data_IF_836271562266
#
_entry.id   IF_836271562266
#
_cell.length_a   1.000
_cell.length_b   1.000
_cell.length_c   1.000
_cell.angle_alpha   90.00
_cell.angle_beta   90.00
_cell.angle_gamma   90.00
#
_symmetry.space_group_name_H-M   'P 1'
#
loop_
_entity.id
_entity.type
_entity.pdbx_description
1 polymer ?
#
# COMPACT_ATOMS: atom_id res chain seq x y z
N UNK A 1 -6.01 -26.43 5.64
CA UNK A 1 -5.00 -24.62 5.96
C UNK A 1 -4.12 -24.78 4.64
N UNK A 2 -3.79 -23.47 4.43
CA UNK A 2 -3.46 -22.76 3.51
C UNK A 2 -2.22 -22.77 3.67
N UNK A 3 -0.91 -23.51 3.08
CA UNK A 3 0.48 -22.93 3.36
C UNK A 3 1.08 -22.00 2.60
N UNK A 4 1.78 -21.02 3.56
CA UNK A 4 2.22 -20.07 3.59
C UNK A 4 3.71 -19.77 3.21
N UNK A 5 4.60 -19.00 3.09
CA UNK A 5 5.83 -18.37 2.65
C UNK A 5 5.65 -16.72 2.65
N UNK A 6 6.52 -16.24 3.88
CA UNK A 6 7.02 -14.51 3.59
C UNK A 6 8.10 -14.12 3.30
N UNK A 7 8.24 -13.75 2.05
CA UNK A 7 9.47 -13.30 1.63
C UNK A 7 9.59 -11.96 1.84
N UNK A 8 10.86 -11.61 2.34
CA UNK A 8 11.37 -10.46 3.07
C UNK A 8 10.88 -10.18 4.87
N UNK A 9 11.66 -10.10 5.84
CA UNK A 9 11.40 -10.49 7.42
C UNK A 9 11.84 -9.47 8.00
N UNK A 10 11.73 -8.12 7.08
CA UNK A 10 11.64 -6.78 7.81
C UNK A 10 10.16 -6.90 8.70
N UNK A 11 9.86 -5.36 9.25
CA UNK A 11 8.84 -4.81 10.11
C UNK A 11 7.85 -5.46 9.64
N UNK A 12 7.50 -5.44 8.39
CA UNK A 12 6.24 -5.41 7.73
C UNK A 12 5.99 -6.95 7.32
N UNK A 13 7.25 -7.86 7.08
CA UNK A 13 7.18 -9.21 6.86
C UNK A 13 6.97 -10.15 8.03
N UNK A 14 7.69 -9.82 9.38
CA UNK A 14 7.04 -10.15 10.64
C UNK A 14 5.96 -9.42 10.90
N UNK A 15 5.28 -9.01 10.73
CA UNK A 15 3.61 -8.23 10.79
C UNK A 15 3.14 -9.60 10.15
N UNK A 16 3.04 -9.16 8.83
CA UNK A 16 2.56 -10.75 8.41
C UNK A 16 2.79 -11.79 8.70
N UNK A 17 3.73 -12.49 8.96
CA UNK A 17 3.93 -13.65 9.92
C UNK A 17 2.83 -13.60 10.77
N UNK A 18 3.24 -12.85 11.92
CA UNK A 18 2.48 -12.72 13.15
C UNK A 18 0.74 -12.56 12.71
N UNK A 19 0.65 -12.25 11.46
CA UNK A 19 -1.05 -11.86 10.87
C UNK A 19 -1.27 -13.61 10.23
N UNK A 20 -0.27 -14.47 9.51
CA UNK A 20 -0.73 -15.99 9.34
C UNK A 20 -0.80 -17.03 10.02
N UNK A 21 -0.42 -16.56 11.16
CA UNK A 21 -0.46 -17.54 12.70
C UNK A 21 -2.15 -17.15 13.30
N UNK A 22 -2.49 -15.74 13.17
CA UNK A 22 -3.68 -15.79 13.87
C UNK A 22 -4.55 -16.23 12.70
N UNK A 23 -4.50 -16.43 11.34
CA UNK A 23 -5.66 -16.38 10.54
C UNK A 23 -5.58 -17.86 10.13
N UNK A 24 -6.76 -18.73 10.86
CA UNK A 24 -7.46 -20.28 11.13
C UNK A 24 -7.13 -20.88 9.98
N UNK A 25 -7.40 -20.33 8.52
CA UNK A 25 -7.30 -20.85 7.58
C UNK A 25 -5.86 -20.67 7.23
N UNK A 26 -4.58 -20.47 7.18
CA UNK A 26 -3.40 -20.77 7.10
C UNK A 26 -2.37 -20.90 7.89
N UNK A 27 -1.33 -21.83 7.26
CA UNK A 27 -0.01 -21.74 8.47
C UNK A 27 0.92 -21.42 7.76
N UNK A 28 2.38 -20.48 8.53
CA UNK A 28 3.50 -19.94 8.18
C UNK A 28 4.29 -21.67 7.88
N UNK A 29 4.21 -21.74 6.66
CA UNK A 29 4.96 -23.00 6.43
C UNK A 29 6.64 -22.45 5.92
N UNK A 30 6.79 -21.53 5.36
CA UNK A 30 8.08 -21.09 5.36
C UNK A 30 8.27 -19.50 5.38
N UNK A 31 9.68 -19.51 5.60
CA UNK A 31 10.18 -17.69 5.42
C UNK A 31 11.73 -17.68 4.49
N UNK A 32 11.73 -16.82 4.09
CA UNK A 32 12.08 -15.98 2.97
C UNK A 32 13.23 -14.56 2.97
N UNK A 33 14.59 -14.62 3.44
CA UNK A 33 15.23 -13.58 3.54
C UNK A 33 16.84 -13.52 2.88
N UNK A 34 16.87 -13.25 2.05
CA UNK A 34 18.78 -12.91 1.78
C UNK A 34 19.48 -12.74 3.19
N UNK A 35 19.51 -12.38 3.90
CA UNK A 35 20.06 -11.98 5.39
C UNK A 35 20.05 -13.45 6.01
N UNK A 36 20.78 -14.31 6.00
CA UNK A 36 21.06 -15.86 6.42
C UNK A 36 20.78 -15.57 8.09
N UNK A 37 20.98 -14.56 8.76
CA UNK A 37 21.16 -14.32 9.97
C UNK A 37 19.72 -14.06 10.59
N UNK A 38 19.13 -13.08 9.60
CA UNK A 38 17.71 -13.03 10.19
C UNK A 38 16.48 -14.14 9.52
N UNK A 39 17.13 -14.78 8.77
CA UNK A 39 15.92 -15.84 8.22
C UNK A 39 15.98 -16.76 9.34
N UNK A 40 16.92 -17.21 9.46
CA UNK A 40 17.18 -18.42 10.68
C UNK A 40 16.79 -17.85 11.90
N UNK A 41 16.67 -16.53 12.66
CA UNK A 41 16.55 -16.08 13.48
C UNK A 41 14.57 -16.19 13.48
N UNK A 42 14.04 -15.78 12.45
CA UNK A 42 12.99 -16.12 12.46
C UNK A 42 12.06 -16.99 12.09
N UNK A 43 12.74 -18.04 11.45
CA UNK A 43 12.59 -19.27 11.54
C UNK A 43 12.29 -20.28 12.69
N UNK A 44 13.35 -19.89 13.47
CA UNK A 44 13.19 -20.32 14.83
C UNK A 44 12.41 -19.81 15.35
N UNK A 45 12.06 -18.99 15.77
CA UNK A 45 11.55 -18.05 16.46
C UNK A 45 9.43 -18.62 16.18
N UNK A 46 9.30 -18.43 14.79
CA UNK A 46 8.12 -19.18 14.55
C UNK A 46 7.72 -20.85 14.21
N UNK A 47 8.77 -21.66 14.24
CA UNK A 47 9.04 -22.97 14.26
C UNK A 47 8.54 -23.14 12.70
N UNK A 48 9.26 -22.68 11.77
CA UNK A 48 8.68 -22.69 10.61
C UNK A 48 9.93 -23.04 9.85
N UNK A 49 9.82 -23.46 8.65
CA UNK A 49 10.78 -23.96 7.50
C UNK A 49 11.53 -22.62 6.96
N UNK A 50 12.64 -22.65 6.24
CA UNK A 50 13.33 -21.49 5.84
C UNK A 50 14.14 -22.57 4.85
N UNK A 51 14.64 -21.77 3.67
CA UNK A 51 15.44 -22.27 2.59
C UNK A 51 16.82 -21.04 2.59
N UNK A 52 18.17 -21.26 1.94
CA UNK A 52 19.01 -20.60 1.31
C UNK A 52 18.63 -19.83 0.00
N UNK A 53 17.99 -20.98 -0.59
CA UNK A 53 17.56 -20.66 -2.47
C UNK A 53 16.06 -20.74 -2.22
N UNK A 54 15.18 -19.57 -2.90
CA UNK A 54 14.22 -19.43 -2.75
C UNK A 54 13.46 -20.44 -4.25
N UNK A 55 14.25 -20.97 -4.99
CA UNK A 55 13.45 -21.88 -5.83
C UNK A 55 12.99 -23.16 -5.71
N UNK A 56 13.56 -23.73 -4.25
CA UNK A 56 13.49 -24.83 -3.07
C UNK A 56 12.11 -24.55 -2.89
N UNK A 57 12.06 -23.75 -2.21
CA UNK A 57 10.95 -22.84 -2.15
C UNK A 57 9.96 -22.96 -2.56
N UNK A 58 9.85 -22.47 -3.81
CA UNK A 58 8.82 -22.60 -4.87
C UNK A 58 8.79 -23.69 -5.59
N UNK A 59 9.34 -24.61 -5.44
CA UNK A 59 9.19 -26.18 -6.20
C UNK A 59 7.86 -27.01 -5.21
N UNK A 60 8.18 -26.26 -4.12
CA UNK A 60 7.30 -27.15 -2.79
C UNK A 60 5.84 -26.77 -3.35
N UNK A 61 5.33 -27.46 -3.67
CA UNK A 61 3.87 -28.01 -4.24
C UNK A 61 2.86 -27.52 -3.60
N UNK A 62 3.35 -28.01 -1.80
CA UNK A 62 2.19 -28.05 -0.61
C UNK A 62 1.67 -26.33 -0.32
N UNK A 63 3.30 -25.12 -1.03
CA UNK A 63 3.19 -23.83 -0.31
C UNK A 63 1.56 -23.19 -1.58
N UNK A 64 1.13 -22.44 -1.11
CA UNK A 64 -0.13 -22.22 -2.41
C UNK A 64 -0.07 -20.86 -1.60
N UNK A 65 0.39 -19.95 -1.07
CA UNK A 65 0.20 -18.68 -0.92
C UNK A 65 1.13 -18.16 -0.64
N UNK A 66 2.19 -16.90 -1.41
CA UNK A 66 3.51 -16.22 -0.99
C UNK A 66 3.18 -14.64 -0.97
N UNK A 67 3.59 -14.47 0.33
CA UNK A 67 4.06 -12.97 0.83
C UNK A 67 4.66 -12.04 0.43
N UNK A 68 4.81 -11.26 -0.49
CA UNK A 68 5.98 -10.24 -0.76
C UNK A 68 5.85 -9.02 -0.01
N UNK A 69 6.65 -9.08 0.63
CA UNK A 69 7.33 -7.94 1.81
C UNK A 69 8.76 -7.61 2.16
N UNK A 70 9.33 -8.02 0.97
CA UNK A 70 10.62 -7.56 0.61
C UNK A 70 10.86 -6.00 0.08
N UNK A 71 12.45 -5.91 0.02
CA UNK A 71 12.21 -4.57 -0.44
C UNK A 71 11.32 -4.07 -2.03
N UNK A 72 10.88 -3.51 -2.30
CA UNK A 72 10.73 -2.97 -3.59
C UNK A 72 10.87 -3.52 -4.95
N UNK A 73 12.60 -2.98 -5.00
CA UNK A 73 12.83 -3.34 -6.28
C UNK A 73 13.33 -4.80 -6.70
N UNK A 74 12.62 -5.53 -5.77
CA UNK A 74 12.59 -7.07 -5.56
C UNK A 74 11.34 -7.72 -5.76
N UNK A 75 10.29 -6.64 -6.17
CA UNK A 75 9.03 -7.51 -6.03
C UNK A 75 8.96 -7.64 -7.92
N UNK A 76 9.13 -7.22 -8.46
CA UNK A 76 8.68 -7.85 -9.89
C UNK A 76 9.71 -8.92 -10.42
N UNK A 77 10.56 -9.59 -9.64
CA UNK A 77 11.17 -10.56 -9.92
C UNK A 77 10.33 -11.79 -9.08
N UNK A 78 9.84 -11.65 -7.35
CA UNK A 78 9.09 -12.79 -7.17
C UNK A 78 8.09 -12.93 -7.21
N UNK A 79 7.30 -11.42 -8.07
CA UNK A 79 5.77 -11.76 -9.02
C UNK A 79 5.79 -12.80 -10.34
N UNK A 80 7.30 -12.38 -10.95
CA UNK A 80 7.23 -12.88 -12.17
C UNK A 80 7.48 -14.61 -12.06
N UNK A 81 7.95 -14.63 -11.27
CA UNK A 81 8.74 -16.23 -10.60
C UNK A 81 7.24 -16.61 -10.11
N UNK A 82 6.10 -16.10 -9.41
CA UNK A 82 5.21 -16.64 -8.56
C UNK A 82 3.87 -16.85 -9.53
N UNK A 83 3.79 -16.28 -10.17
CA UNK A 83 2.65 -16.29 -11.60
C UNK A 83 3.52 -17.49 -12.39
N UNK A 84 3.98 -17.74 -12.57
CA UNK A 84 4.81 -18.74 -13.82
C UNK A 84 4.54 -20.14 -12.87
N UNK A 85 4.34 -20.16 -11.50
CA UNK A 85 4.20 -21.14 -10.94
C UNK A 85 2.35 -21.16 -10.43
N UNK A 86 1.88 -20.74 -10.84
CA UNK A 86 0.22 -20.36 -10.34
C UNK A 86 -0.14 -20.14 -8.98
N UNK A 87 0.65 -19.38 -7.94
CA UNK A 87 1.04 -19.23 -6.93
C UNK A 87 -0.27 -18.46 -6.67
N UNK A 88 -0.76 -18.30 -5.51
CA UNK A 88 -1.66 -16.85 -5.09
C UNK A 88 -0.80 -16.00 -4.10
N UNK A 89 -0.88 -14.70 -4.70
CA UNK A 89 0.43 -13.87 -3.88
C UNK A 89 -0.67 -12.27 -3.36
N UNK A 90 0.11 -12.19 -2.21
CA UNK A 90 0.02 -10.96 -1.34
C UNK A 90 1.27 -10.14 -1.55
N UNK A 91 1.26 -9.02 -2.14
CA UNK A 91 2.25 -8.22 -2.52
C UNK A 91 1.97 -6.74 -1.73
N UNK A 92 3.15 -6.31 -0.94
CA UNK A 92 3.20 -5.27 -0.27
C UNK A 92 3.26 -3.73 -1.67
N UNK A 93 2.89 -3.08 -1.32
CA UNK A 93 2.88 -1.65 -2.30
C UNK A 93 4.58 -0.75 -2.40
N UNK A 94 4.54 -0.60 -3.50
CA UNK A 94 4.01 -0.74 -4.48
C UNK A 94 3.92 -2.22 -5.14
N UNK A 95 3.49 -2.76 -6.33
CA UNK A 95 3.85 -3.92 -7.33
C UNK A 95 4.88 -4.11 -7.85
N UNK A 96 5.45 -2.67 -8.46
CA UNK A 96 6.53 -2.69 -8.87
C UNK A 96 7.48 -1.16 -9.22
N UNK A 97 8.46 -0.88 -9.47
CA UNK A 97 9.04 0.57 -9.51
C UNK A 97 8.48 0.83 -11.00
N UNK A 98 9.13 0.35 -12.17
CA UNK A 98 8.69 0.36 -13.57
C UNK A 98 7.00 0.23 -14.17
N UNK A 99 6.82 1.53 -14.19
CA UNK A 99 5.24 1.79 -14.72
C UNK A 99 5.22 0.79 -16.00
N UNK A 100 6.06 1.37 -16.95
CA UNK A 100 6.07 0.88 -18.54
C UNK A 100 5.30 -1.12 -17.97
N UNK A 101 6.28 -1.57 -17.38
CA UNK A 101 6.09 -3.01 -17.51
C UNK A 101 4.70 -3.06 -16.18
N UNK A 102 3.81 -2.13 -16.07
CA UNK A 102 2.97 -2.34 -14.96
C UNK A 102 1.67 -3.15 -15.66
N UNK A 103 1.43 -2.41 -16.62
CA UNK A 103 0.14 -2.92 -17.74
C UNK A 103 0.55 -4.22 -18.27
N UNK A 104 1.52 -5.31 -18.42
CA UNK A 104 1.99 -6.01 -19.30
C UNK A 104 1.86 -7.36 -17.65
N UNK A 105 2.54 -6.41 -17.22
CA UNK A 105 2.02 -7.74 -15.74
C UNK A 105 1.15 -7.63 -14.99
N UNK A 106 0.02 -6.95 -15.10
CA UNK A 106 -1.32 -6.74 -14.55
C UNK A 106 -2.02 -7.81 -15.56
N UNK A 107 -2.21 -7.32 -16.82
CA UNK A 107 -2.57 -8.45 -17.80
C UNK A 107 -2.14 -9.89 -18.06
N UNK A 108 -1.01 -10.00 -17.55
CA UNK A 108 -0.49 -11.15 -17.40
C UNK A 108 -0.95 -12.18 -16.33
N UNK A 109 -1.06 -11.70 -14.84
CA UNK A 109 -2.14 -11.63 -13.82
C UNK A 109 -3.60 -12.29 -14.21
N UNK A 110 -4.17 -11.55 -14.76
CA UNK A 110 -5.15 -12.09 -15.07
C UNK A 110 -5.78 -12.72 -16.34
N UNK A 111 -4.56 -13.03 -17.24
CA UNK A 111 -4.71 -13.92 -18.52
C UNK A 111 -4.88 -15.40 -17.34
N UNK A 112 -3.74 -15.45 -16.68
CA UNK A 112 -3.36 -16.46 -16.02
C UNK A 112 -4.72 -16.82 -14.79
N UNK A 113 -5.36 -15.72 -14.35
CA UNK A 113 -6.53 -16.38 -13.35
C UNK A 113 -5.75 -16.18 -11.88
N UNK A 114 -4.68 -15.41 -11.45
CA UNK A 114 -4.03 -15.44 -10.45
C UNK A 114 -4.60 -14.77 -9.31
N UNK A 115 -4.92 -15.25 -8.62
CA UNK A 115 -5.15 -14.57 -7.38
C UNK A 115 -4.26 -13.94 -6.16
N UNK A 116 -4.24 -12.78 -6.94
CA UNK A 116 -3.46 -11.46 -6.64
C UNK A 116 -3.65 -10.74 -5.39
N UNK A 117 -3.25 -9.89 -4.25
CA UNK A 117 -3.81 -8.65 -3.60
C UNK A 117 -2.69 -7.91 -3.54
N UNK A 118 -2.48 -6.70 -3.30
CA UNK A 118 -1.71 -5.19 -3.33
C UNK A 118 -2.25 -5.17 -1.75
N UNK A 119 -0.85 -5.13 -0.93
CA UNK A 119 -0.90 -4.55 0.41
C UNK A 119 -1.55 -2.91 0.67
N UNK A 120 -2.64 -2.86 0.07
CA UNK A 120 -3.17 -1.27 0.14
C UNK A 120 -4.25 -1.69 1.84
N UNK A 121 -3.57 -1.63 2.49
CA UNK A 121 -4.53 -1.48 3.94
C UNK A 121 -5.06 -0.56 4.47
N UNK A 122 -4.84 0.87 4.25
CA UNK A 122 -6.01 1.62 4.57
C UNK A 122 -6.98 1.97 4.35
N UNK A 123 -7.78 1.04 3.57
CA UNK A 123 -9.35 0.61 3.34
C UNK A 123 -10.05 0.00 4.77
N UNK A 124 -8.77 -1.02 5.24
CA UNK A 124 -9.30 -1.70 6.07
C UNK A 124 -9.07 -1.02 7.56
N UNK A 125 -8.97 -0.12 7.85
CA UNK A 125 -8.83 0.83 9.10
C UNK A 125 -9.93 1.00 9.61
N UNK A 126 -9.88 1.09 11.10
CA UNK A 126 -11.71 1.44 11.91
C UNK A 126 -11.93 2.81 11.23
N UNK A 127 -11.11 3.43 11.63
CA UNK A 127 -11.45 5.22 10.97
C UNK A 127 -12.24 5.57 9.82
N UNK A 128 -11.49 4.80 8.89
CA UNK A 128 -11.66 4.56 7.42
C UNK A 128 -13.26 4.17 7.04
N UNK A 129 -13.21 2.80 7.76
CA UNK A 129 -14.34 1.71 7.30
C UNK A 129 -15.49 2.63 7.87
N UNK A 130 -15.48 3.43 9.16
CA UNK A 130 -16.81 3.84 10.22
C UNK A 130 -17.21 5.11 9.13
N UNK A 131 -16.20 5.99 8.18
CA UNK A 131 -16.67 6.96 7.33
C UNK A 131 -16.80 6.34 5.96
N UNK A 132 -16.32 5.47 5.56
CA UNK A 132 -17.14 4.75 4.65
C UNK A 132 -18.87 4.55 4.92
N UNK A 133 -18.92 3.56 6.11
CA UNK A 133 -20.10 3.30 6.48
C UNK A 133 -20.93 4.65 6.77
N UNK A 134 -20.77 5.78 7.01
CA UNK A 134 -21.49 6.67 6.99
C UNK A 134 -21.74 7.64 6.07
N UNK A 135 -21.03 6.98 4.61
CA UNK A 135 -20.95 8.14 3.48
C UNK A 135 -21.73 7.35 2.63
N UNK A 136 -22.25 5.82 2.81
CA UNK A 136 -22.78 5.39 1.93
C UNK A 136 -23.93 5.99 1.30
N UNK A 137 -24.80 6.42 1.65
CA UNK A 137 -26.07 6.91 1.62
C UNK A 137 -26.04 8.09 1.06
N UNK A 138 -24.87 9.31 0.91
CA UNK A 138 -25.07 10.46 1.14
C UNK A 138 -24.36 11.19 -0.16
N UNK A 139 -24.82 11.90 -0.32
CA UNK A 139 -23.95 12.88 -1.31
C UNK A 139 -22.88 13.52 -1.45
N UNK A 140 -21.48 13.27 -1.31
CA UNK A 140 -20.49 13.89 -1.18
C UNK A 140 -19.85 14.78 -2.24
N UNK A 141 -19.22 15.75 -1.91
CA UNK A 141 -18.52 17.16 -2.40
C UNK A 141 -16.95 17.08 -2.69
N UNK A 142 -16.53 16.62 -1.45
CA UNK A 142 -15.61 16.73 -1.13
C UNK A 142 -14.71 15.98 -0.41
N UNK A 143 -13.24 15.26 -0.62
CA UNK A 143 -12.89 13.92 0.61
C UNK A 143 -11.10 14.93 0.83
N UNK A 144 -11.08 15.78 2.02
CA UNK A 144 -9.52 15.67 2.10
C UNK A 144 -9.01 15.58 3.10
N UNK A 145 -7.70 15.10 2.52
CA UNK A 145 -6.55 13.81 3.47
C UNK A 145 -5.17 14.69 3.54
N UNK A 146 -4.93 14.46 5.17
CA UNK A 146 -3.67 15.05 5.75
C UNK A 146 -2.89 13.71 5.89
N UNK A 147 -1.80 14.18 5.75
CA UNK A 147 -0.96 12.88 6.33
C UNK A 147 0.83 13.29 6.38
N UNK A 148 1.44 13.92 7.28
CA UNK A 148 2.26 13.89 8.16
C UNK A 148 3.16 12.90 8.83
N UNK A 149 4.41 12.89 8.52
CA UNK A 149 5.38 12.11 9.04
C UNK A 149 6.88 12.85 10.13
N UNK A 150 6.62 12.35 11.24
CA UNK A 150 7.86 12.63 11.88
C UNK A 150 8.98 11.95 11.50
N UNK A 151 10.19 11.91 11.88
CA UNK A 151 11.60 11.22 11.48
C UNK A 151 11.70 10.62 10.21
N UNK A 152 11.49 10.64 9.68
CA UNK A 152 11.25 10.07 7.98
C UNK A 152 12.65 9.77 7.59
N UNK A 153 12.60 8.19 7.16
CA UNK A 153 14.09 8.01 6.81
C UNK A 153 14.11 7.93 5.23
N UNK A 154 14.80 9.00 4.93
CA UNK A 154 14.81 9.50 3.64
C UNK A 154 15.41 8.19 2.05
N UNK A 155 16.51 7.39 2.71
CA UNK A 155 16.97 7.13 1.93
C UNK A 155 16.02 5.67 1.59
N UNK A 156 15.18 5.22 2.31
CA UNK A 156 14.12 4.67 2.47
C UNK A 156 13.18 4.66 1.55
N UNK A 157 12.64 5.97 1.87
CA UNK A 157 11.55 6.64 1.21
C UNK A 157 11.75 6.66 -0.46
N UNK A 158 13.12 7.34 -0.88
CA UNK A 158 13.11 7.24 -2.15
C UNK A 158 14.15 5.75 -3.15
N UNK A 159 14.40 4.75 -2.30
CA UNK A 159 14.39 3.70 -2.62
C UNK A 159 12.55 3.11 -2.70
N UNK A 160 11.48 3.57 -1.88
CA UNK A 160 10.52 3.01 -2.27
C UNK A 160 9.53 4.18 -2.96
N UNK A 161 10.33 4.65 -4.55
CA UNK A 161 10.06 5.55 -5.05
C UNK A 161 9.60 6.83 -4.77
N UNK A 162 9.89 7.31 -3.71
CA UNK A 162 9.60 8.54 -3.14
C UNK A 162 8.72 9.01 -2.86
N UNK A 163 7.99 10.23 -2.52
CA UNK A 163 6.94 10.59 -1.64
C UNK A 163 5.51 10.27 -2.12
N UNK A 164 4.91 10.06 -3.37
CA UNK A 164 3.92 9.82 -4.26
C UNK A 164 4.19 8.07 -4.14
N UNK A 165 5.03 7.33 -4.33
CA UNK A 165 5.02 6.02 -4.51
C UNK A 165 4.75 5.41 -2.71
N UNK A 166 5.74 5.85 -2.37
CA UNK A 166 5.84 5.17 -0.73
C UNK A 166 4.54 5.58 0.20
N UNK A 167 4.13 6.68 0.33
CA UNK A 167 3.09 7.86 1.21
C UNK A 167 2.01 7.95 0.52
N UNK A 168 2.19 8.72 -1.07
CA UNK A 168 0.63 8.80 -1.78
C UNK A 168 -0.77 7.86 -1.42
N UNK A 169 0.49 6.83 -1.99
CA UNK A 169 -0.02 5.22 -3.21
C UNK A 169 -1.39 5.02 -2.37
N UNK A 170 -1.17 5.11 -0.53
CA UNK A 170 -2.28 4.51 -0.15
C UNK A 170 -3.69 5.58 0.01
N UNK A 171 -3.43 6.72 -0.28
CA UNK A 171 -4.35 7.97 0.08
C UNK A 171 -5.26 8.08 -1.08
N UNK A 172 -4.35 7.88 -2.46
CA UNK A 172 -4.94 8.05 -3.33
C UNK A 172 -6.11 7.18 -3.64
N UNK A 173 -5.41 5.06 -3.43
CA UNK A 173 -6.55 4.22 -3.23
C UNK A 173 -7.57 4.58 -2.23
N UNK A 174 -7.04 5.05 -1.19
CA UNK A 174 -8.53 5.17 -0.21
C UNK A 174 -9.74 7.10 -0.85
N UNK A 175 -8.68 7.77 -1.42
CA UNK A 175 -10.18 8.50 -1.97
C UNK A 175 -10.65 7.86 -2.86
N UNK A 176 -10.10 7.06 -3.97
CA UNK A 176 -10.89 5.73 -4.66
C UNK A 176 -11.94 5.27 -4.17
N UNK A 177 -11.44 5.09 -3.24
CA UNK A 177 -12.36 3.68 -2.67
C UNK A 177 -13.53 5.00 -1.52
N UNK A 178 -13.45 5.82 -0.88
CA UNK A 178 -14.63 6.95 -0.73
C UNK A 178 -15.24 7.16 -1.87
N UNK A 179 -14.40 7.86 -3.11
CA UNK A 179 -15.24 8.12 -3.92
C UNK A 179 -16.54 7.35 -4.44
N UNK A 180 -16.08 6.42 -4.53
CA UNK A 180 -16.61 4.98 -5.37
C UNK A 180 -16.61 5.33 -6.53
N UNK A 181 -15.31 6.06 -7.17
CA UNK A 181 -15.33 6.84 -8.47
C UNK A 181 -13.87 6.58 -9.59
N UNK A 182 -13.80 6.69 -10.50
CA UNK A 182 -12.24 6.81 -11.36
C UNK A 182 -12.17 8.13 -11.41
N UNK A 183 -10.91 8.46 -10.85
CA UNK A 183 -10.40 10.05 -11.03
C UNK A 183 -9.99 10.29 -12.56
N UNK A 184 -10.83 11.68 -12.82
CA UNK A 184 -10.73 12.36 -14.15
C UNK A 184 -9.25 12.65 -14.46
N UNK A 185 -8.63 14.03 -13.32
CA UNK A 185 -7.50 14.76 -13.87
C UNK A 185 -6.77 15.01 -12.60
N UNK A 186 -5.68 15.21 -12.25
CA UNK A 186 -4.86 15.56 -11.15
C UNK A 186 -3.47 16.97 -11.59
N UNK A 187 -3.59 17.50 -10.57
CA UNK A 187 -2.86 18.94 -10.54
C UNK A 187 -1.93 18.24 -8.96
N UNK A 188 -0.83 18.77 -9.33
CA UNK A 188 -0.02 18.95 -7.69
C UNK A 188 1.31 19.31 -7.98
N UNK A 189 1.15 20.62 -6.53
CA UNK A 189 2.73 21.24 -6.33
C UNK A 189 3.03 20.61 -5.29
N UNK A 190 4.58 20.29 -5.12
CA UNK A 190 5.49 19.49 -4.52
C UNK A 190 6.95 20.14 -4.51
N UNK A 191 7.29 20.39 -3.62
CA UNK A 191 8.31 20.92 -3.03
C UNK A 191 9.48 19.97 -2.26
N UNK A 192 11.14 20.69 -2.08
CA UNK A 192 11.70 19.84 -0.80
C UNK A 192 12.23 20.88 -0.21
N UNK A 193 10.90 21.14 0.50
CA UNK A 193 11.26 22.45 1.41
C UNK A 193 12.48 22.14 2.75
N UNK A 194 12.14 21.04 3.15
CA UNK A 194 12.89 20.25 4.24
C UNK A 194 14.41 20.02 4.01
N UNK A 195 14.59 19.93 3.10
CA UNK A 195 16.28 19.28 2.81
C UNK A 195 16.81 19.33 1.25
N UNK A 196 17.92 19.73 0.87
CA UNK A 196 18.84 19.60 -0.34
C UNK A 196 18.46 18.29 -1.08
N UNK A 197 19.08 16.80 -0.21
CA UNK A 197 18.65 16.16 -0.12
C UNK A 197 17.34 15.42 -1.08
N UNK A 198 16.51 15.76 -1.03
CA UNK A 198 15.42 15.53 -1.80
C UNK A 198 15.35 16.18 -3.04
N UNK A 199 16.40 17.47 -3.20
CA UNK A 199 16.54 17.20 -4.72
C UNK A 199 17.53 17.06 -5.34
N UNK A 200 18.23 16.61 -5.24
CA UNK A 200 19.54 15.77 -5.39
C UNK A 200 18.66 14.29 -5.90
N UNK A 201 17.21 13.71 -5.47
CA UNK A 201 16.92 12.64 -5.48
C UNK A 201 15.76 12.59 -6.34
N UNK A 202 15.64 13.85 -6.65
CA UNK A 202 14.22 14.31 -7.52
C UNK A 202 13.22 13.74 -7.19
N UNK A 203 13.40 14.06 -5.57
CA UNK A 203 11.72 13.71 -4.46
C UNK A 203 11.37 14.88 -3.48
N UNK A 204 10.11 14.66 -3.16
CA UNK A 204 9.58 15.68 -2.61
C UNK A 204 9.73 15.41 -1.22
N UNK A 205 9.77 16.68 0.04
CA UNK A 205 9.00 16.56 1.51
C UNK A 205 7.54 16.64 1.55
N UNK A 206 7.24 17.77 0.80
CA UNK A 206 5.81 18.52 0.75
C UNK A 206 5.33 18.35 -0.53
N UNK A 207 3.96 18.29 -0.81
CA UNK A 207 3.30 17.93 -1.41
C UNK A 207 1.98 18.03 -1.18
N UNK A 208 0.98 19.33 -2.22
CA UNK A 208 -0.30 19.42 -2.36
C UNK A 208 -0.66 18.56 -3.75
N UNK A 209 -2.01 18.33 -3.60
CA UNK A 209 -2.26 17.44 -4.83
C UNK A 209 -4.21 17.56 -4.32
N UNK A 210 -4.62 17.53 -5.83
CA UNK A 210 -6.02 17.63 -6.16
C UNK A 210 -6.73 16.95 -7.10
N UNK A 211 -7.84 16.21 -7.21
CA UNK A 211 -7.79 15.14 -7.83
C UNK A 211 -9.45 15.22 -7.83
N UNK A 212 -9.71 15.46 -9.13
CA UNK A 212 -11.00 15.06 -9.57
C UNK A 212 -11.61 13.85 -10.56
N UNK A 213 -12.65 13.69 -9.32
CA UNK A 213 -13.68 12.45 -10.20
C UNK A 213 -14.09 12.46 -11.38
N UNK A 214 -14.97 11.33 -12.12
CA UNK A 214 -15.79 11.02 -12.81
C UNK A 214 -16.65 11.83 -12.86
N UNK A 215 -17.30 11.52 -11.14
CA UNK A 215 -18.55 12.19 -10.28
C UNK A 215 -18.73 13.43 -9.86
N UNK A 216 -17.88 14.37 -10.31
CA UNK A 216 -17.78 15.74 -10.14
C UNK A 216 -16.89 15.72 -8.37
N UNK A 217 -16.48 14.52 -7.48
CA UNK A 217 -15.79 14.41 -6.22
C UNK A 217 -14.88 15.38 -6.71
N UNK A 218 -14.13 16.26 -5.53
CA UNK A 218 -12.79 16.93 -6.06
C UNK A 218 -12.28 15.96 -4.47
N UNK A 219 -11.19 15.17 -4.40
CA UNK A 219 -10.21 15.55 -3.74
C UNK A 219 -8.76 15.72 -2.87
N UNK A 220 -8.46 16.01 -2.09
CA UNK A 220 -7.42 17.26 -1.34
C UNK A 220 -7.07 16.26 -0.57
N UNK A 221 -5.25 16.33 -1.11
CA UNK A 221 -4.13 15.96 -0.30
C UNK A 221 -3.53 16.62 -0.06
N UNK A 222 -2.80 16.57 1.61
CA UNK A 222 -1.67 17.16 1.92
C UNK A 222 -0.41 16.61 2.69
N UNK A 223 0.77 16.38 1.89
CA UNK A 223 1.72 15.79 2.25
C UNK A 223 2.79 16.28 2.99
N UNK A 224 3.28 15.65 4.51
CA UNK A 224 4.53 16.21 4.72
C UNK A 224 5.20 15.28 5.16
N UNK A 225 6.69 15.17 5.43
CA UNK A 225 7.63 14.77 5.64
C UNK A 225 8.54 15.27 7.32
N UNK A 226 8.21 16.44 7.45
CA UNK A 226 8.54 17.67 8.53
C UNK A 226 7.92 17.44 9.97
N UNK A 227 6.62 16.62 10.15
CA UNK A 227 5.77 16.52 11.26
C UNK A 227 6.41 16.48 12.73
N UNK A 228 6.90 18.03 13.57
CA UNK A 228 7.92 17.35 14.56
C UNK A 228 6.80 16.67 15.47
N UNK A 229 5.50 16.82 15.56
CA UNK A 229 4.48 15.93 16.78
C UNK A 229 4.24 14.76 16.33
N UNK A 230 5.19 14.01 15.40
CA UNK A 230 4.95 12.69 15.20
C UNK A 230 4.00 12.36 13.90
N UNK A 231 3.56 11.52 13.72
CA UNK A 231 2.89 10.71 12.49
C UNK A 231 1.46 11.13 12.14
N UNK A 232 0.77 11.78 11.62
CA UNK A 232 -0.56 12.25 11.66
C UNK A 232 -0.97 11.88 10.18
N UNK A 233 -1.93 11.35 9.93
CA UNK A 233 -3.05 10.92 9.14
C UNK A 233 -4.52 11.20 9.51
N UNK A 234 -5.15 12.13 8.87
CA UNK A 234 -6.26 12.45 9.01
C UNK A 234 -7.09 12.58 7.23
N UNK A 235 -8.51 11.94 7.56
CA UNK A 235 -9.08 11.81 6.41
C UNK A 235 -10.52 12.48 6.81
N UNK A 236 -10.88 13.95 5.95
CA UNK A 236 -12.09 14.37 6.17
C UNK A 236 -13.42 14.61 4.64
N UNK A 237 -14.53 14.17 5.14
CA UNK A 237 -15.10 13.99 3.62
C UNK A 237 -16.65 14.86 4.07
N UNK A 238 -16.88 15.56 3.20
CA UNK A 238 -17.74 16.71 3.15
C UNK A 238 -18.43 16.64 2.02
N UNK A 239 -19.79 16.85 2.10
CA UNK A 239 -21.04 16.90 1.43
C UNK A 239 -22.39 17.65 1.89
N UNK A 240 -23.30 18.36 1.11
CA UNK A 240 -24.34 19.31 1.29
C UNK A 240 -24.84 18.91 3.45
N UNK A 241 -24.63 19.97 3.73
CA UNK A 241 -25.44 19.99 5.26
C UNK A 241 -24.51 18.81 6.11
N UNK A 242 -23.19 18.05 5.69
CA UNK A 242 -22.15 17.47 6.95
C UNK A 242 -21.03 17.28 6.53
N UNK A 243 -19.65 17.41 7.89
CA UNK A 243 -19.02 16.82 8.10
C UNK A 243 -18.61 15.73 8.97
N UNK A 244 -17.59 14.43 8.05
CA UNK A 244 -17.65 13.16 8.79
C UNK A 244 -15.62 13.23 8.79
N UNK A 245 -15.14 13.76 10.13
CA UNK A 245 -13.76 13.49 10.30
C UNK A 245 -12.78 11.90 10.83
N UNK A 246 -11.74 11.68 10.30
CA UNK A 246 -11.44 10.13 10.92
C UNK A 246 -10.96 10.55 12.19
N UNK A 247 -10.59 11.79 12.61
CA UNK A 247 -9.61 12.01 13.86
C UNK A 247 -10.28 11.31 15.05
N UNK A 248 -11.64 11.68 15.31
CA UNK A 248 -12.13 11.47 16.39
C UNK A 248 -12.47 9.56 16.73
N UNK A 249 -11.88 8.74 14.79
CA UNK A 249 -11.90 7.32 15.56
C UNK A 249 -10.67 6.94 15.86
N UNK A 250 -9.57 7.74 15.85
CA UNK A 250 -8.34 7.37 16.02
C UNK A 250 -8.31 7.02 17.75
N UNK A 251 -7.32 5.89 17.75
CA UNK A 251 -7.09 6.24 19.44
C UNK A 251 -6.49 7.38 19.80
N UNK A 252 -6.45 8.07 21.03
CA UNK A 252 -5.94 9.27 21.31
C UNK A 252 -4.28 8.96 21.79
N UNK A 253 -4.44 7.82 22.18
CA UNK A 253 -2.85 7.42 22.96
C UNK A 253 -2.11 6.97 22.09
N UNK A 254 -2.62 6.66 20.57
CA UNK A 254 -1.48 6.13 19.44
C UNK A 254 -1.28 7.17 18.44
N UNK A 255 -1.89 8.27 18.92
CA UNK A 255 -2.84 9.11 17.38
C UNK A 255 -1.03 9.45 16.87
N UNK A 256 -0.06 10.13 17.57
CA UNK A 256 0.81 10.19 16.43
C UNK A 256 2.20 9.57 16.58
N UNK A 257 1.55 7.98 16.81
CA UNK A 257 2.23 7.06 16.51
C UNK A 257 2.82 6.30 15.20
N UNK A 258 3.95 5.68 15.18
CA UNK A 258 4.41 4.90 13.78
C UNK A 258 3.08 3.93 13.31
N UNK A 259 2.71 4.34 12.12
CA UNK A 259 1.66 3.70 11.16
C UNK A 259 1.44 2.27 11.47
N UNK A 260 2.69 1.40 11.72
CA UNK A 260 2.68 0.02 11.82
C UNK A 260 2.09 -0.33 13.10
N UNK A 261 1.85 0.93 14.56
CA UNK A 261 1.10 0.31 15.80
C UNK A 261 -0.59 0.62 15.17
N UNK A 262 -0.07 2.10 14.77
CA UNK A 262 -1.90 2.92 14.69
C UNK A 262 -2.92 1.91 13.53
N UNK A 263 -1.61 1.25 12.47
CA UNK A 263 -3.02 0.79 11.62
C UNK A 263 -2.64 -0.72 11.78
N UNK A 264 -1.64 -1.28 12.57
CA UNK A 264 -1.60 -2.66 12.53
C UNK A 264 -2.72 -3.96 12.23
N UNK A 265 -3.98 -3.44 13.05
CA UNK A 265 -5.51 -4.51 12.83
C UNK A 265 -5.52 -4.58 11.07
N UNK A 266 -5.30 -3.23 10.63
CA UNK A 266 -5.77 -3.08 9.13
C UNK A 266 -4.49 -3.80 8.49
N UNK A 267 -4.05 -4.41 8.48
CA UNK A 267 -3.12 -5.29 7.41
C UNK A 267 -3.26 -6.88 8.04
N UNK A 268 -3.74 -6.92 9.14
CA UNK A 268 -4.57 -8.34 9.74
C UNK A 268 -5.81 -8.29 8.71
N UNK A 269 -6.57 -7.53 8.55
CA UNK A 269 -8.03 -7.38 7.86
C UNK A 269 -7.84 -7.52 6.56
N UNK A 270 -6.90 -6.77 6.23
CA UNK A 270 -6.12 -6.99 4.81
C UNK A 270 -6.07 -8.10 4.14
N UNK A 271 -5.58 -8.94 4.99
CA UNK A 271 -4.47 -10.27 4.63
C UNK A 271 -5.92 -10.87 4.72
N UNK A 272 -6.45 -10.62 5.67
CA UNK A 272 -7.70 -11.98 6.27
C UNK A 272 -8.59 -12.08 4.49
N UNK A 273 -8.89 -10.57 4.88
CA UNK A 273 -9.92 -10.30 3.30
C UNK A 273 -9.58 -11.12 1.84
N UNK A 274 -8.25 -11.12 1.91
CA UNK A 274 -8.10 -11.46 0.76
C UNK A 274 -8.27 -13.44 0.99
N UNK A 275 -7.80 -14.03 1.93
CA UNK A 275 -7.71 -14.97 1.97
C UNK A 275 -9.20 -15.53 1.98
N UNK A 276 -10.11 -14.78 2.85
CA UNK A 276 -11.49 -15.43 2.84
C UNK A 276 -12.14 -15.17 1.47
N UNK A 277 -11.95 -14.01 0.61
CA UNK A 277 -12.81 -14.11 -0.31
C UNK A 277 -12.06 -14.51 -1.72
N UNK A 278 -13.11 -15.10 -2.18
CA UNK A 278 -13.34 -16.04 -3.97
C UNK A 278 -12.93 -14.20 -4.99
N UNK A 279 -13.26 -13.11 -4.52
CA UNK A 279 -12.73 -12.00 -5.49
C UNK A 279 -11.89 -12.42 -5.89
N UNK A 280 -11.81 -11.70 -7.26
CA UNK A 280 -10.14 -11.58 -7.96
C UNK A 280 -10.07 -10.20 -7.78
N UNK A 281 -9.01 -10.25 -6.51
CA UNK A 281 -7.92 -9.17 -7.05
C UNK A 281 -8.29 -7.81 -6.90
N UNK A 282 -7.69 -7.35 -4.91
CA UNK A 282 -7.28 -5.84 -5.28
C UNK A 282 -5.78 -5.21 -6.11
N UNK A 283 -5.85 -6.01 -7.36
CA UNK A 283 -5.11 -6.17 -8.12
C UNK A 283 -5.38 -4.56 -9.17
N UNK A 284 -6.23 -4.75 -9.27
CA UNK A 284 -6.98 -2.36 -10.20
C UNK A 284 -6.52 -1.95 -9.78
N UNK A 285 -7.24 -2.17 -8.45
CA UNK A 285 -7.03 -0.98 -7.79
C UNK A 285 -5.55 -0.45 -7.36
N UNK A 286 -4.77 -1.72 -6.59
CA UNK A 286 -3.35 -1.41 -6.43
C UNK A 286 -2.56 -0.51 -8.11
N UNK A 287 -2.75 -1.57 -9.01
CA UNK A 287 -2.33 -0.73 -10.33
C UNK A 287 -3.15 0.91 -10.55
N UNK A 288 -3.87 0.98 -10.73
CA UNK A 288 -4.62 2.77 -10.78
C UNK A 288 -4.16 3.19 -9.80
N UNK A 289 -4.03 3.13 -8.42
CA UNK A 289 -3.07 3.93 -7.17
C UNK A 289 -1.94 4.20 -7.80
N UNK A 290 -0.97 3.09 -8.92
CA UNK A 290 0.25 3.35 -8.77
C UNK A 290 0.63 4.01 -10.03
N UNK A 291 -0.60 4.56 -11.06
CA UNK A 291 -0.94 4.90 -12.56
C UNK A 291 -1.02 6.42 -11.59
N UNK A 292 -1.85 7.01 -10.70
CA UNK A 292 -2.13 8.34 -9.92
C UNK A 292 -0.82 8.82 -9.72
N UNK A 293 -0.14 7.68 -8.97
CA UNK A 293 1.14 7.81 -8.12
C UNK A 293 2.54 8.93 -9.47
N UNK A 294 2.73 8.27 -10.19
CA UNK A 294 2.89 8.67 -11.59
C UNK A 294 2.38 9.89 -12.18
N UNK A 295 1.41 10.33 -12.09
CA UNK A 295 0.45 11.27 -12.72
C UNK A 295 0.67 12.29 -11.39
N UNK A 296 0.90 12.27 -10.33
CA UNK A 296 1.22 13.41 -9.70
C UNK A 296 2.39 13.58 -10.06
N UNK A 297 3.55 12.93 -9.29
CA UNK A 297 5.02 13.07 -9.60
C UNK A 297 4.93 13.97 -11.26
N UNK A 298 4.36 13.31 -12.05
CA UNK A 298 4.40 13.93 -13.42
C UNK A 298 3.97 15.54 -13.44
N UNK A 299 2.90 15.51 -12.86
CA UNK A 299 2.41 16.55 -12.81
C UNK A 299 3.41 17.70 -11.65
N UNK A 300 3.79 17.53 -10.64
CA UNK A 300 4.65 17.98 -9.67
C UNK A 300 5.71 18.45 -10.70
N UNK A 301 6.49 17.65 -11.59
CA UNK A 301 7.84 18.16 -12.12
C UNK A 301 7.27 18.80 -13.07
N UNK A 302 6.22 18.91 -14.04
CA UNK A 302 5.76 19.86 -15.52
C UNK A 302 4.53 21.19 -14.75
N UNK A 303 4.34 21.53 -13.42
CA UNK A 303 3.28 22.46 -13.35
C UNK A 303 2.06 22.26 -14.25
N UNK A 304 1.98 21.38 -14.50
CA UNK A 304 0.34 21.00 -15.61
C UNK A 304 -0.84 19.84 -14.79
N UNK A 305 -1.61 20.28 -15.54
CA UNK A 305 -2.68 19.04 -15.22
C UNK A 305 -2.70 18.10 -16.02
N UNK A 306 -2.95 16.93 -15.15
CA UNK A 306 -2.70 15.10 -15.80
C UNK A 306 -3.96 14.67 -15.97
N UNK A 307 -4.16 14.69 -17.31
CA UNK A 307 -5.63 13.52 -17.79
C UNK A 307 -5.25 12.14 -17.37
N UNK A 308 -6.25 11.18 -16.93
CA UNK A 308 -6.25 9.88 -16.19
C UNK A 308 -6.87 9.54 -17.01
N UNK A 309 -6.60 8.18 -17.76
CA UNK A 309 -6.70 7.06 -18.56
C UNK A 309 -7.17 6.29 -18.05
N UNK A 310 -8.13 5.13 -17.40
CA UNK A 310 -7.99 3.86 -16.86
C UNK A 310 -8.49 3.17 -17.71
#
# INVERSE_FOLDING_TARGET
MINACVIGLSTIGLLHCRNLIKIKKTQLTYVFDYNSKLRNKISKKFKCKTSNNFENILKDKSIKLFIIASPTNTHEYYVKKLISHNKMIYCEKPILMNLNKLKPLVGRIKSQRIKFCVGLNRRFAKPYLKIKKQIQKRKISTIRIISRSANHNMKQSIRNGGLFMDKGIHFFDLACWLSSSKPKKIISIAKPLSSIEYLKNNDFSDAFVVIKFNNNIVAEFMYSRTNKPGNHESVEVLGKNFSINSDKYFNKKTYFSNFNIKLKDSYYKCLKNFIDTNRENFLLEGSNAQIICDAALKSAKTGKEIKLNF
#
